data_IF_650751499146
#
_entry.id   IF_650751499146
#
_cell.length_a   1.000
_cell.length_b   1.000
_cell.length_c   1.000
_cell.angle_alpha   90.00
_cell.angle_beta   90.00
_cell.angle_gamma   90.00
#
_symmetry.space_group_name_H-M   'P 1'
#
loop_
_entity.id
_entity.type
_entity.pdbx_description
1 polymer ?
#
# COMPACT_ATOMS: atom_id res chain seq x y z
N UNK A 1 26.28 80.21 20.24
CA UNK A 1 24.81 81.12 20.62
C UNK A 1 23.80 80.10 20.48
N UNK A 2 23.37 79.89 21.81
CA UNK A 2 22.07 78.94 22.04
C UNK A 2 21.98 78.26 21.38
N UNK A 3 21.83 77.18 22.40
CA UNK A 3 20.79 76.23 23.49
C UNK A 3 19.99 75.20 23.33
N UNK A 4 19.93 74.08 23.90
CA UNK A 4 20.28 72.98 24.05
C UNK A 4 18.07 73.55 25.24
N UNK A 5 17.66 72.29 25.05
CA UNK A 5 17.33 70.68 25.54
C UNK A 5 16.34 70.23 25.35
N UNK A 6 16.24 69.14 25.41
CA UNK A 6 15.23 68.14 25.91
C UNK A 6 15.25 66.58 25.67
N UNK A 7 15.70 66.16 26.66
CA UNK A 7 15.60 64.82 26.67
C UNK A 7 14.04 64.02 27.00
N UNK A 8 13.92 63.00 26.17
CA UNK A 8 12.76 62.26 26.42
C UNK A 8 13.05 60.67 27.08
N UNK A 9 12.93 59.70 28.21
CA UNK A 9 13.22 59.00 28.73
C UNK A 9 12.38 57.64 27.68
N UNK A 10 13.66 56.42 28.66
CA UNK A 10 12.84 54.93 28.10
C UNK A 10 12.10 54.57 28.63
N UNK A 11 11.31 53.76 27.53
CA UNK A 11 9.77 52.99 28.30
C UNK A 11 10.45 51.34 27.00
N UNK A 12 11.51 50.94 27.92
CA UNK A 12 11.65 49.56 27.53
C UNK A 12 10.41 48.43 28.04
N UNK A 13 9.71 48.10 26.58
CA UNK A 13 8.57 47.11 26.62
C UNK A 13 9.65 46.13 26.64
N UNK A 14 9.69 44.93 27.28
CA UNK A 14 9.63 44.05 27.52
C UNK A 14 8.20 43.09 27.15
N UNK A 15 8.53 43.05 25.83
CA UNK A 15 7.41 41.69 25.49
C UNK A 15 7.75 41.45 24.20
N UNK A 16 7.71 39.79 24.10
CA UNK A 16 7.66 38.93 22.98
C UNK A 16 9.14 37.78 23.60
N UNK A 17 9.09 37.29 24.58
CA UNK A 17 10.14 36.42 23.95
C UNK A 17 9.20 34.63 25.01
N UNK A 18 7.90 35.12 24.93
CA UNK A 18 6.90 34.06 25.30
C UNK A 18 5.98 32.98 24.13
N UNK A 19 6.07 33.75 23.35
CA UNK A 19 5.64 33.41 22.19
C UNK A 19 6.14 32.11 21.38
N UNK A 20 6.85 31.99 21.19
CA UNK A 20 8.16 31.20 20.28
C UNK A 20 8.04 29.79 21.10
N UNK A 21 8.25 29.61 22.06
CA UNK A 21 8.34 28.56 22.70
C UNK A 21 7.12 27.54 22.30
N UNK A 22 6.24 27.97 22.40
CA UNK A 22 4.64 27.13 22.30
C UNK A 22 4.22 26.78 20.83
N UNK A 23 5.36 27.16 20.10
CA UNK A 23 5.05 26.89 18.36
C UNK A 23 6.23 25.61 17.88
N UNK A 24 7.46 25.67 18.53
CA UNK A 24 8.67 24.90 18.40
C UNK A 24 7.84 23.52 18.80
N UNK A 25 7.14 23.22 20.22
CA UNK A 25 6.67 22.23 20.64
C UNK A 25 5.96 21.16 20.00
N UNK A 26 5.19 21.89 18.82
CA UNK A 26 3.87 21.35 18.27
C UNK A 26 4.00 20.74 16.77
N UNK A 27 5.70 20.74 16.39
CA UNK A 27 6.53 20.23 15.48
C UNK A 27 7.30 19.17 15.58
N UNK A 28 7.88 19.03 16.82
CA UNK A 28 8.71 18.04 17.40
C UNK A 28 7.99 16.45 18.22
N UNK A 29 6.47 16.33 17.23
CA UNK A 29 6.17 14.83 16.98
C UNK A 29 6.77 14.70 16.09
N UNK A 30 8.43 14.23 16.12
CA UNK A 30 8.75 13.20 14.81
C UNK A 30 7.42 12.23 14.75
N UNK A 31 6.54 12.60 13.34
CA UNK A 31 5.92 12.00 12.87
C UNK A 31 6.78 10.11 13.00
N UNK A 32 6.58 9.20 13.13
CA UNK A 32 7.27 8.04 13.63
C UNK A 32 7.21 7.20 12.13
N UNK A 33 8.50 7.36 10.94
CA UNK A 33 8.19 6.87 9.68
C UNK A 33 7.66 5.00 10.33
N UNK A 34 6.33 4.69 9.51
CA UNK A 34 5.94 3.27 9.53
C UNK A 34 5.80 2.80 8.22
N UNK A 35 6.10 1.10 8.41
CA UNK A 35 6.11 0.24 7.15
C UNK A 35 5.29 -0.94 7.14
N UNK A 36 4.91 -0.77 6.31
CA UNK A 36 3.69 -2.06 6.56
C UNK A 36 4.36 -3.56 6.07
N UNK A 37 5.02 -4.49 6.86
CA UNK A 37 5.04 -5.73 6.49
C UNK A 37 4.36 -6.97 5.64
N UNK A 38 5.21 -7.02 4.37
CA UNK A 38 4.51 -8.20 4.02
C UNK A 38 5.73 -9.05 3.96
N UNK A 39 4.95 -10.44 4.49
CA UNK A 39 5.56 -11.94 4.28
C UNK A 39 5.47 -12.54 3.41
N UNK A 40 5.92 -13.41 2.79
CA UNK A 40 5.30 -14.27 1.72
C UNK A 40 6.07 -15.76 1.99
N UNK A 41 5.89 -16.73 2.13
CA UNK A 41 6.18 -18.40 2.68
C UNK A 41 6.67 -18.91 0.96
N UNK A 42 8.32 -18.97 1.14
CA UNK A 42 8.79 -19.32 -0.07
C UNK A 42 9.38 -20.65 0.48
N UNK A 43 8.84 -21.62 -0.12
CA UNK A 43 9.48 -23.56 0.41
C UNK A 43 10.33 -23.71 -0.59
N UNK A 44 11.27 -24.47 -0.07
CA UNK A 44 12.10 -24.81 -1.45
C UNK A 44 11.88 -26.01 -2.38
N UNK A 45 11.22 -26.83 -1.37
CA UNK A 45 10.42 -28.06 -2.31
C UNK A 45 9.37 -27.53 -3.53
N UNK A 46 8.92 -26.58 -2.74
CA UNK A 46 6.96 -26.02 -3.71
C UNK A 46 7.33 -24.55 -3.10
N UNK A 47 8.22 -24.11 -3.99
CA UNK A 47 7.87 -21.76 -4.39
C UNK A 47 6.48 -21.86 -4.96
N UNK A 48 5.94 -20.74 -3.97
CA UNK A 48 4.74 -20.35 -4.88
C UNK A 48 5.00 -19.91 -6.39
N UNK A 49 3.36 -19.95 -7.29
CA UNK A 49 4.33 -19.26 -8.60
C UNK A 49 4.01 -17.97 -8.37
N UNK A 50 4.45 -17.28 -9.00
CA UNK A 50 4.74 -15.61 -8.64
C UNK A 50 3.48 -14.64 -8.92
N UNK A 51 2.83 -15.51 -10.07
CA UNK A 51 1.57 -14.81 -10.59
C UNK A 51 0.51 -14.91 -8.63
N UNK A 52 0.78 -15.89 -8.49
CA UNK A 52 -0.28 -16.44 -7.15
C UNK A 52 0.32 -15.46 -6.04
N UNK A 53 1.51 -15.43 -5.63
CA UNK A 53 2.43 -14.39 -4.72
C UNK A 53 1.73 -13.23 -4.70
N UNK A 54 2.19 -12.35 -5.76
CA UNK A 54 1.28 -10.81 -6.38
C UNK A 54 0.31 -10.74 -6.01
N UNK A 55 -0.79 -11.41 -6.47
CA UNK A 55 -2.43 -11.44 -6.00
C UNK A 55 -2.48 -11.48 -4.45
N UNK A 56 -2.11 -12.71 -3.98
CA UNK A 56 -2.34 -12.73 -2.40
C UNK A 56 -1.50 -11.38 -1.64
N UNK A 57 -0.44 -10.97 -2.09
CA UNK A 57 0.15 -9.45 -1.55
C UNK A 57 -0.60 -8.91 -1.52
N UNK A 58 -1.20 -8.23 -2.86
CA UNK A 58 -2.81 -7.42 -3.44
C UNK A 58 -4.15 -7.39 -2.57
N UNK A 59 -4.30 -9.13 -1.98
CA UNK A 59 -5.25 -9.59 -1.21
C UNK A 59 -5.14 -9.01 -0.26
N UNK A 60 -4.09 -8.81 0.15
CA UNK A 60 -3.76 -8.87 1.58
C UNK A 60 -3.59 -7.83 2.21
N UNK A 61 -3.51 -6.95 1.56
CA UNK A 61 -3.63 -5.57 1.78
C UNK A 61 -4.64 -5.11 1.67
N UNK A 62 -5.64 -5.44 1.05
CA UNK A 62 -7.53 -5.10 1.01
C UNK A 62 -7.74 -5.78 2.27
N UNK A 63 -7.59 -6.90 3.18
CA UNK A 63 -7.89 -7.50 3.97
C UNK A 63 -7.85 -6.96 5.15
N UNK A 64 -6.01 -6.38 5.16
CA UNK A 64 -5.92 -5.22 6.20
C UNK A 64 -6.69 -4.19 6.22
N UNK A 65 -7.09 -3.31 5.12
CA UNK A 65 -7.62 -2.38 5.33
C UNK A 65 -8.70 -2.73 5.39
N UNK A 66 -9.79 -3.63 5.02
CA UNK A 66 -11.26 -3.82 5.84
C UNK A 66 -11.39 -4.46 7.34
N UNK A 67 -10.14 -4.58 7.73
CA UNK A 67 -10.33 -5.36 8.73
C UNK A 67 -11.00 -4.35 9.56
N UNK A 68 -11.71 -4.54 10.23
CA UNK A 68 -12.37 -3.78 11.97
C UNK A 68 -11.12 -3.60 12.61
N UNK A 69 -10.20 -4.48 13.02
CA UNK A 69 -8.93 -3.43 13.76
C UNK A 69 -8.67 -2.05 13.40
N UNK A 70 -8.76 -1.96 12.05
CA UNK A 70 -8.15 -0.21 11.86
C UNK A 70 -9.25 0.68 11.47
N UNK A 71 -10.33 0.41 11.92
CA UNK A 71 -11.29 1.30 12.44
C UNK A 71 -11.07 2.09 13.71
N UNK A 72 -11.90 2.98 13.52
CA UNK A 72 -11.54 4.22 14.70
C UNK A 72 -12.07 3.29 15.82
N UNK A 73 -11.04 3.27 17.22
CA UNK A 73 -10.67 2.74 18.21
C UNK A 73 -10.30 1.41 18.09
N UNK A 74 -10.21 0.75 16.41
CA UNK A 74 -9.60 -0.82 16.81
C UNK A 74 -7.91 -1.09 17.21
N UNK A 75 -7.53 -1.84 17.26
CA UNK A 75 -6.04 -2.24 17.77
C UNK A 75 -5.17 -1.73 16.68
N UNK A 76 -5.39 -1.43 15.65
CA UNK A 76 -4.61 -1.24 14.23
C UNK A 76 -5.09 -0.12 14.23
N UNK A 77 -5.92 0.91 14.25
CA UNK A 77 -5.87 2.06 13.68
C UNK A 77 -5.31 2.97 13.96
N UNK A 78 -4.24 3.43 14.39
CA UNK A 78 -3.31 4.50 15.08
C UNK A 78 -2.43 3.99 14.10
N UNK A 79 -1.46 2.33 14.13
CA UNK A 79 -0.75 2.56 13.38
C UNK A 79 -0.90 2.54 12.06
N UNK A 80 -2.14 1.92 11.58
CA UNK A 80 -2.25 2.28 9.95
C UNK A 80 -2.78 3.76 9.75
N UNK A 81 -3.41 4.73 10.64
CA UNK A 81 -3.59 6.21 10.40
C UNK A 81 -2.34 6.61 10.30
N UNK A 82 -1.20 6.63 11.28
CA UNK A 82 -0.16 7.10 10.97
C UNK A 82 1.01 7.08 9.52
N UNK A 83 0.66 5.54 9.04
CA UNK A 83 1.49 5.30 8.22
C UNK A 83 1.23 5.53 6.90
N UNK A 84 -0.61 5.92 6.96
CA UNK A 84 -0.87 6.35 5.88
C UNK A 84 -0.93 8.23 5.61
N UNK A 85 -0.53 8.55 6.46
CA UNK A 85 -0.70 10.26 6.62
C UNK A 85 1.04 10.85 6.64
N UNK A 86 2.04 9.68 6.52
CA UNK A 86 3.16 9.98 6.16
C UNK A 86 3.60 9.13 4.85
N UNK A 87 3.24 8.12 4.00
CA UNK A 87 3.77 7.72 3.30
C UNK A 87 3.44 6.42 3.37
N UNK A 88 2.47 5.34 2.30
CA UNK A 88 2.67 4.15 2.35
C UNK A 88 3.57 2.90 2.21
N UNK A 89 4.55 3.34 2.69
CA UNK A 89 5.88 2.52 2.54
C UNK A 89 5.07 0.78 2.83
N UNK A 90 6.04 -0.53 1.93
CA UNK A 90 5.76 -1.78 1.89
C UNK A 90 6.86 -2.21 1.86
N UNK A 91 6.79 -3.41 2.73
CA UNK A 91 8.68 -4.05 2.88
C UNK A 91 7.96 -5.32 2.67
N UNK A 92 8.13 -6.45 1.82
CA UNK A 92 8.18 -7.62 1.33
C UNK A 92 9.32 -8.24 1.51
N UNK A 93 9.34 -9.43 2.44
CA UNK A 93 10.34 -10.21 3.00
C UNK A 93 9.71 -11.54 3.05
N UNK A 94 10.49 -12.38 2.94
CA UNK A 94 10.48 -13.97 2.86
C UNK A 94 10.74 -14.94 4.12
N UNK A 95 9.54 -16.07 4.15
CA UNK A 95 9.70 -16.45 5.38
C UNK A 95 9.40 -18.35 4.72
N UNK A 96 9.79 -19.06 6.01
CA UNK A 96 10.19 -20.51 5.51
C UNK A 96 10.16 -21.53 6.69
N UNK A 97 9.36 -23.01 6.85
CA UNK A 97 9.71 -23.62 7.80
C UNK A 97 9.22 -22.97 9.11
N UNK A 98 10.52 -23.12 10.42
CA UNK A 98 10.35 -22.07 11.54
C UNK A 98 10.09 -21.22 11.75
N UNK A 99 10.54 -20.41 10.68
CA UNK A 99 10.61 -18.66 10.26
C UNK A 99 9.02 -18.52 10.21
N UNK A 100 8.12 -19.12 9.54
CA UNK A 100 7.49 -19.17 9.16
C UNK A 100 5.90 -18.95 10.27
N UNK A 101 6.25 -19.99 10.70
CA UNK A 101 5.67 -20.14 11.96
C UNK A 101 5.71 -19.55 13.11
N UNK A 102 7.04 -19.06 13.05
CA UNK A 102 7.26 -17.40 14.21
C UNK A 102 6.61 -16.55 13.96
N UNK A 103 6.57 -16.26 12.70
CA UNK A 103 5.46 -15.06 11.84
C UNK A 103 4.20 -15.17 11.84
N UNK A 104 3.46 -16.52 12.02
CA UNK A 104 1.76 -16.61 12.24
C UNK A 104 2.08 -16.24 14.00
N UNK A 105 2.43 -16.32 14.72
CA UNK A 105 2.44 -15.97 16.22
C UNK A 105 2.32 -14.50 16.26
N UNK A 106 3.00 -13.63 15.67
CA UNK A 106 2.76 -12.29 15.77
C UNK A 106 1.41 -11.70 15.15
N UNK A 107 0.68 -10.96 15.38
CA UNK A 107 -0.17 -9.77 14.84
C UNK A 107 -0.32 -9.42 13.62
N UNK A 108 -1.46 -10.16 12.67
CA UNK A 108 -1.62 -10.39 11.35
C UNK A 108 -2.70 -11.62 10.66
N UNK A 109 -2.86 -10.59 9.26
CA UNK A 109 -3.24 -11.49 8.60
C UNK A 109 -2.96 -12.24 7.56
N UNK A 110 -3.27 -13.62 6.98
CA UNK A 110 -2.65 -14.22 6.75
C UNK A 110 -3.53 -14.97 4.70
N UNK A 111 -3.14 -14.57 4.09
CA UNK A 111 -3.91 -14.61 2.73
C UNK A 111 -3.26 -16.03 2.47
N UNK A 112 -4.29 -17.01 1.85
CA UNK A 112 -4.12 -18.17 1.02
C UNK A 112 -4.42 -17.70 -0.25
N UNK A 113 -3.95 -18.06 -1.22
CA UNK A 113 -4.14 -17.62 -2.69
C UNK A 113 -3.50 -18.27 -3.81
N UNK A 114 -4.45 -20.16 -4.22
CA UNK A 114 -3.90 -21.06 -5.00
C UNK A 114 -2.27 -21.67 -4.20
N UNK A 115 -1.26 -21.59 -4.86
CA UNK A 115 0.43 -22.07 -4.50
C UNK A 115 0.57 -20.93 -3.48
N UNK A 116 0.38 -19.34 -3.04
CA UNK A 116 0.86 -18.44 -2.93
C UNK A 116 0.21 -18.62 -1.20
N UNK A 117 1.23 -18.43 -0.36
CA UNK A 117 0.83 -17.45 1.55
C UNK A 117 1.26 -16.21 1.43
N UNK A 118 0.65 -15.48 1.73
CA UNK A 118 1.08 -14.42 2.27
C UNK A 118 0.51 -13.54 3.56
N UNK A 119 1.36 -12.99 4.63
CA UNK A 119 0.81 -12.78 5.77
C UNK A 119 1.21 -10.94 5.86
N UNK A 120 0.20 -10.38 6.44
CA UNK A 120 0.20 -8.86 6.10
C UNK A 120 0.40 -8.57 7.78
N UNK A 121 1.07 -7.85 8.04
CA UNK A 121 1.28 -7.20 9.71
C UNK A 121 0.83 -5.98 9.62
N UNK A 122 0.50 -5.35 10.88
CA UNK A 122 -0.08 -3.88 10.28
C UNK A 122 1.59 -3.50 10.82
N UNK A 123 0.92 -2.10 10.24
CA UNK A 123 2.18 -1.18 10.86
C UNK A 123 3.02 -1.19 11.76
N UNK A 124 4.51 -0.79 11.38
CA UNK A 124 5.33 -1.12 12.18
C UNK A 124 6.36 0.13 12.19
N UNK A 125 6.92 0.75 13.13
CA UNK A 125 7.64 1.88 13.27
C UNK A 125 9.22 1.44 12.14
N UNK A 126 9.72 1.95 11.47
CA UNK A 126 10.88 1.82 10.74
C UNK A 126 12.08 1.33 11.35
N UNK A 127 12.02 2.03 12.75
CA UNK A 127 13.32 1.63 13.57
C UNK A 127 13.40 0.33 14.56
N UNK A 128 11.99 0.09 14.91
CA UNK A 128 11.81 -0.97 15.82
C UNK A 128 10.32 -2.20 15.64
N UNK A 129 10.97 -2.64 14.44
CA UNK A 129 10.82 -3.99 14.37
C UNK A 129 10.55 -5.05 14.72
N UNK A 130 9.56 -6.02 14.79
CA UNK A 130 9.23 -7.17 15.48
C UNK A 130 10.71 -7.96 15.75
N UNK A 131 11.60 -8.86 16.43
CA UNK A 131 12.51 -9.35 16.05
C UNK A 131 12.24 -10.45 15.26
N UNK A 132 11.43 -11.53 15.45
CA UNK A 132 11.09 -12.06 13.80
C UNK A 132 10.83 -11.72 12.56
N UNK A 133 10.26 -10.51 12.54
CA UNK A 133 10.32 -9.86 10.83
C UNK A 133 11.38 -9.22 10.42
N UNK A 134 12.17 -8.58 11.69
CA UNK A 134 13.47 -8.00 11.66
C UNK A 134 14.74 -8.93 10.66
N UNK A 135 14.30 -10.14 11.45
CA UNK A 135 15.73 -11.30 10.84
C UNK A 135 14.98 -11.58 9.26
N UNK A 136 13.90 -11.65 9.05
CA UNK A 136 13.58 -12.10 7.61
C UNK A 136 14.55 -11.47 6.38
N UNK A 137 14.80 -12.13 5.43
CA UNK A 137 15.64 -11.64 4.47
C UNK A 137 14.60 -10.68 3.24
N UNK A 138 15.14 -9.83 2.71
CA UNK A 138 14.00 -9.09 1.42
C UNK A 138 14.63 -9.62 0.09
N UNK A 139 15.36 -9.88 0.19
CA UNK A 139 15.93 -10.64 -1.08
C UNK A 139 16.00 -12.43 -0.89
N UNK A 140 16.28 -13.14 -2.30
CA UNK A 140 15.72 -14.43 -2.27
C UNK A 140 14.27 -14.48 -2.75
N UNK A 141 13.65 -13.66 -3.55
CA UNK A 141 11.98 -13.65 -3.49
C UNK A 141 11.75 -13.68 -5.12
N UNK A 142 13.17 -14.28 -5.79
CA UNK A 142 13.23 -14.84 -7.26
C UNK A 142 12.31 -15.66 -7.76
N UNK A 143 10.73 -14.93 -7.54
CA UNK A 143 9.44 -16.06 -8.45
C UNK A 143 9.19 -16.48 -9.48
N UNK A 144 8.83 -17.31 -10.23
CA UNK A 144 8.46 -17.77 -11.41
C UNK A 144 7.09 -17.90 -11.51
N UNK A 145 6.38 -18.31 -12.71
CA UNK A 145 5.16 -19.22 -13.04
C UNK A 145 6.04 -19.89 -13.98
N UNK A 146 4.91 -21.27 -13.82
CA UNK A 146 5.17 -22.10 -14.40
C UNK A 146 4.93 -22.42 -15.95
N UNK A 147 3.80 -21.54 -16.07
CA UNK A 147 3.61 -20.93 -17.69
C UNK A 147 3.04 -19.55 -17.46
N UNK A 148 4.08 -18.85 -18.75
CA UNK A 148 4.25 -17.37 -18.79
C UNK A 148 2.07 -17.30 -19.10
N UNK A 149 1.37 -16.15 -18.05
CA UNK A 149 0.14 -15.74 -18.34
C UNK A 149 0.49 -15.12 -19.87
N UNK A 150 -0.42 -15.25 -20.77
CA UNK A 150 -0.38 -14.74 -21.98
C UNK A 150 -0.89 -12.93 -21.53
N UNK A 151 0.50 -12.18 -22.14
CA UNK A 151 0.59 -10.65 -21.94
C UNK A 151 -1.65 -10.14 -22.07
N UNK A 152 -2.21 -9.44 -21.65
CA UNK A 152 -3.31 -9.45 -21.39
C UNK A 152 -4.57 -10.33 -21.48
N UNK A 153 -4.32 -11.65 -21.64
CA UNK A 153 -4.82 -12.49 -21.16
C UNK A 153 -6.15 -12.37 -19.70
N UNK A 154 -6.92 -12.76 -20.03
CA UNK A 154 -7.81 -12.97 -18.53
C UNK A 154 -8.70 -11.67 -18.05
N UNK A 155 -8.47 -10.79 -18.46
CA UNK A 155 -8.37 -9.42 -17.86
C UNK A 155 -10.49 -9.12 -18.13
N UNK A 156 -11.32 -9.86 -18.96
CA UNK A 156 -12.80 -9.33 -18.82
C UNK A 156 -13.36 -10.35 -17.61
N UNK A 157 -12.88 -11.22 -17.02
CA UNK A 157 -13.28 -12.36 -16.02
C UNK A 157 -12.69 -11.51 -14.80
N UNK A 158 -11.73 -11.56 -14.72
CA UNK A 158 -11.11 -10.79 -12.99
C UNK A 158 -11.65 -9.39 -13.10
N UNK A 159 -11.80 -8.89 -14.10
CA UNK A 159 -12.53 -7.25 -13.61
C UNK A 159 -14.35 -6.97 -13.42
N UNK A 160 -14.75 -8.74 -13.82
CA UNK A 160 -16.02 -8.95 -13.13
C UNK A 160 -15.60 -8.95 -11.78
N UNK A 161 -14.85 -9.94 -10.96
CA UNK A 161 -15.14 -10.07 -9.50
C UNK A 161 -14.20 -8.88 -8.88
N UNK A 162 -13.25 -7.96 -9.18
CA UNK A 162 -12.60 -7.53 -8.44
C UNK A 162 -11.46 -6.59 -9.50
N UNK A 163 -10.76 -6.00 -9.28
CA UNK A 163 -10.02 -5.05 -9.38
C UNK A 163 -8.90 -5.47 -10.35
N UNK A 164 -8.24 -5.19 -11.59
CA UNK A 164 -7.09 -5.64 -12.28
C UNK A 164 -6.38 -4.93 -12.04
N UNK A 165 -4.45 -5.45 -11.09
CA UNK A 165 -3.54 -4.47 -11.07
C UNK A 165 -2.26 -5.12 -12.49
N UNK A 166 -2.32 -4.21 -13.08
CA UNK A 166 -1.41 -3.95 -14.78
C UNK A 166 -0.24 -3.62 -14.31
N UNK A 167 0.39 -4.19 -14.25
CA UNK A 167 1.99 -4.65 -14.28
C UNK A 167 2.47 -3.79 -15.74
N UNK A 168 3.50 -2.75 -15.35
CA UNK A 168 4.04 -2.28 -17.02
C UNK A 168 4.90 -3.42 -17.39
N UNK A 169 5.15 -3.64 -18.56
CA UNK A 169 5.65 -4.16 -19.25
C UNK A 169 7.23 -3.80 -19.42
N UNK A 170 7.58 -2.89 -19.77
CA UNK A 170 8.82 -2.00 -19.62
C UNK A 170 9.93 -2.42 -18.36
N UNK A 171 8.96 -2.97 -17.23
CA UNK A 171 9.44 -2.86 -16.06
C UNK A 171 10.28 -4.46 -15.71
N UNK A 172 11.41 -4.38 -15.10
CA UNK A 172 11.51 -5.63 -14.69
C UNK A 172 11.87 -5.67 -13.39
N UNK A 173 10.97 -6.49 -12.23
CA UNK A 173 11.13 -6.21 -10.85
C UNK A 173 11.23 -7.63 -10.33
N UNK A 174 12.08 -7.65 -9.52
CA UNK A 174 11.78 -8.93 -8.50
C UNK A 174 10.20 -9.17 -7.89
N UNK A 175 10.25 -10.64 -7.74
CA UNK A 175 9.09 -10.61 -7.10
C UNK A 175 8.42 -9.98 -5.72
N UNK A 176 9.44 -10.16 -5.41
CA UNK A 176 9.30 -8.82 -3.77
C UNK A 176 8.77 -7.43 -4.14
N UNK A 177 9.73 -6.70 -5.13
CA UNK A 177 9.32 -5.60 -5.22
C UNK A 177 7.81 -4.99 -6.18
N UNK A 178 8.08 -6.28 -7.02
CA UNK A 178 6.58 -6.25 -8.02
C UNK A 178 5.05 -6.39 -6.67
N UNK A 179 5.46 -7.43 -5.57
CA UNK A 179 4.25 -7.54 -4.11
C UNK A 179 4.11 -6.37 -3.78
N UNK A 180 5.01 -5.74 -3.40
CA UNK A 180 5.29 -4.34 -3.09
C UNK A 180 4.23 -3.44 -3.72
N UNK A 181 4.89 -3.49 -5.03
CA UNK A 181 3.88 -2.31 -6.09
C UNK A 181 2.59 -2.79 -6.36
N UNK A 182 2.03 -3.86 -6.41
CA UNK A 182 0.55 -4.54 -6.21
C UNK A 182 -0.01 -4.39 -5.22
N UNK A 183 0.51 -4.39 -4.25
CA UNK A 183 0.05 -3.50 -2.74
C UNK A 183 0.06 -2.17 -2.86
N UNK A 184 0.75 -1.75 -3.29
CA UNK A 184 0.61 -0.15 -3.25
C UNK A 184 -0.80 -0.02 -4.46
N UNK A 185 -0.78 -0.42 -5.42
CA UNK A 185 -2.12 -0.44 -6.51
C UNK A 185 -3.56 -1.16 -6.10
N UNK A 186 -3.31 -1.54 -5.08
CA UNK A 186 -4.52 -2.08 -4.25
C UNK A 186 -4.94 -1.56 -3.34
N UNK A 187 -4.41 -0.82 -2.27
CA UNK A 187 -4.33 0.42 -1.63
C UNK A 187 -4.87 1.41 -2.54
N UNK A 188 -4.25 2.21 -3.30
CA UNK A 188 -4.99 3.32 -4.17
C UNK A 188 -5.86 3.02 -4.79
N UNK A 189 -6.82 1.74 -5.53
CA UNK A 189 -8.30 1.45 -5.75
C UNK A 189 -8.35 1.41 -5.00
N UNK A 190 -8.39 1.01 -3.52
CA UNK A 190 -9.06 0.52 -2.66
C UNK A 190 -9.89 2.52 -1.93
N UNK A 191 -8.73 3.35 -2.04
CA UNK A 191 -9.21 4.91 -1.63
C UNK A 191 -9.96 5.58 -2.76
N UNK A 192 -9.47 5.28 -4.16
CA UNK A 192 -10.65 5.21 -4.90
C UNK A 192 -11.85 4.72 -4.97
N UNK A 193 -12.16 3.86 -4.16
CA UNK A 193 -13.46 3.25 -4.12
C UNK A 193 -14.67 4.00 -3.48
N UNK A 194 -15.58 3.95 -4.05
CA UNK A 194 -16.68 4.44 -2.78
C UNK A 194 -17.45 3.22 -1.86
N UNK A 195 -18.24 3.19 -1.05
CA UNK A 195 -18.48 2.58 -0.16
C UNK A 195 -19.25 1.20 -0.84
N UNK A 196 -20.43 1.28 -1.81
CA UNK A 196 -20.79 0.71 -2.33
C UNK A 196 -20.05 0.24 -3.09
N UNK A 197 -18.84 0.51 -3.80
CA UNK A 197 -17.82 0.05 -4.64
C UNK A 197 -17.17 -1.17 -3.40
N UNK A 198 -16.89 -0.89 -2.27
CA UNK A 198 -16.24 -1.62 -0.88
C UNK A 198 -17.22 -2.86 -0.84
N UNK A 199 -18.29 -2.19 -0.69
CA UNK A 199 -19.24 -3.46 -0.10
C UNK A 199 -19.37 -4.63 -1.38
N UNK A 200 -19.35 -4.24 -2.46
CA UNK A 200 -19.85 -5.00 -3.32
C UNK A 200 -18.36 -5.93 -3.60
N UNK A 201 -17.19 -5.63 -3.58
CA UNK A 201 -16.07 -5.89 -3.63
C UNK A 201 -15.47 -6.97 -2.98
N UNK A 202 -15.98 -6.49 -1.53
CA UNK A 202 -16.14 -7.27 -0.47
C UNK A 202 -17.19 -8.50 -0.09
N UNK A 203 -17.96 -8.61 -0.77
CA UNK A 203 -18.52 -9.91 -0.84
C UNK A 203 -18.37 -10.98 -2.41
N UNK A 204 -17.26 -10.72 -2.66
CA UNK A 204 -16.25 -11.36 -3.26
C UNK A 204 -14.76 -11.29 -3.38
N UNK A 205 -14.84 -11.40 -2.06
CA UNK A 205 -13.51 -11.59 -1.09
C UNK A 205 -12.44 -10.59 -1.48
N UNK A 206 -12.83 -9.59 -1.78
CA UNK A 206 -11.92 -8.69 -2.21
C UNK A 206 -10.89 -8.81 -3.04
N UNK A 207 -11.27 -9.89 -4.44
CA UNK A 207 -10.54 -10.26 -5.63
C UNK A 207 -9.79 -9.39 -6.24
N UNK A 208 -8.58 -9.10 -6.60
CA UNK A 208 -7.48 -8.67 -7.41
C UNK A 208 -6.49 -9.83 -8.09
N UNK A 209 -6.85 -9.55 -9.50
CA UNK A 209 -6.38 -9.72 -10.28
C UNK A 209 -4.53 -9.43 -10.90
N UNK A 210 -3.67 -9.92 -10.99
CA UNK A 210 -2.46 -9.75 -11.69
C UNK A 210 -2.56 -9.67 -13.18
N UNK A 211 -2.05 -9.10 -13.72
CA UNK A 211 -1.81 -9.23 -15.06
C UNK A 211 -0.21 -8.36 -15.62
N UNK A 212 0.54 -8.61 -16.85
CA UNK A 212 1.26 -7.53 -17.48
C UNK A 212 0.27 -7.05 -18.81
N UNK A 213 0.70 -6.00 -18.68
CA UNK A 213 -0.15 -5.19 -19.95
C UNK A 213 0.69 -5.09 -21.14
N UNK A 214 -0.13 -5.35 -22.28
CA UNK A 214 0.80 -4.94 -23.82
C UNK A 214 1.21 -3.74 -23.75
N UNK A 215 2.95 -3.70 -24.48
CA UNK A 215 2.78 -1.84 -24.95
C UNK A 215 1.91 -1.46 -24.82
N UNK A 216 0.91 -1.39 -25.95
CA UNK A 216 -0.13 -0.52 -26.12
C UNK A 216 -1.17 -0.40 -25.38
N UNK A 217 -1.51 -1.24 -24.78
CA UNK A 217 -2.50 -1.54 -23.59
C UNK A 217 -2.41 -0.95 -22.29
N UNK A 218 -0.84 -0.93 -21.55
CA UNK A 218 -0.59 0.56 -21.28
C UNK A 218 -0.21 1.50 -21.42
N UNK A 219 0.10 1.92 -22.61
CA UNK A 219 -0.16 2.84 -22.80
C UNK A 219 -1.69 3.58 -22.85
N UNK A 220 -2.78 2.84 -23.23
CA UNK A 220 -3.92 3.29 -23.00
C UNK A 220 -4.47 3.74 -21.15
N UNK A 221 -3.80 2.56 -20.77
CA UNK A 221 -4.07 2.53 -19.04
C UNK A 221 -3.36 3.59 -18.30
N UNK A 222 -2.46 3.93 -19.19
CA UNK A 222 -1.49 5.24 -18.19
C UNK A 222 -2.20 6.79 -18.43
N UNK A 223 -2.43 6.69 -19.60
CA UNK A 223 -3.30 7.60 -20.22
C UNK A 223 -5.18 7.68 -19.57
N UNK A 224 -5.61 6.76 -19.28
CA UNK A 224 -6.99 6.93 -18.39
C UNK A 224 -7.13 7.45 -17.42
N UNK A 225 -6.58 7.75 -16.26
CA UNK A 225 -6.59 8.86 -15.63
C UNK A 225 -7.17 7.53 -13.99
N UNK A 226 -6.41 6.42 -14.24
CA UNK A 226 -6.86 5.29 -13.45
C UNK A 226 -5.55 5.59 -12.24
N UNK A 227 -6.01 5.20 -11.04
CA UNK A 227 -5.32 4.62 -10.11
C UNK A 227 -3.64 4.42 -10.22
N UNK A 228 -2.66 5.11 -10.30
CA UNK A 228 -1.32 4.43 -11.02
C UNK A 228 -0.19 4.44 -9.71
N UNK A 229 0.40 3.56 -9.47
CA UNK A 229 1.67 4.04 -8.79
C UNK A 229 2.65 4.28 -9.40
N UNK A 230 3.26 5.19 -8.75
CA UNK A 230 4.69 5.72 -8.97
C UNK A 230 5.93 5.70 -7.92
N UNK A 231 6.81 4.91 -8.67
CA UNK A 231 8.00 4.48 -7.75
C UNK A 231 8.43 5.39 -7.24
N UNK A 232 9.21 5.73 -6.23
CA UNK A 232 9.96 6.67 -4.94
C UNK A 232 11.16 6.10 -5.11
N UNK A 233 11.56 5.15 -5.72
CA UNK A 233 13.26 5.28 -6.00
C UNK A 233 13.94 4.68 -5.03
N UNK A 234 13.36 3.84 -4.39
CA UNK A 234 14.34 3.69 -3.00
C UNK A 234 14.93 1.92 -3.41
N UNK A 235 14.72 1.45 -4.58
CA UNK A 235 15.71 0.34 -4.83
C UNK A 235 15.39 0.28 -6.54
N UNK A 236 15.16 -1.27 -7.44
CA UNK A 236 15.74 -1.98 -8.13
C UNK A 236 15.35 -0.56 -9.49
N UNK A 237 14.41 0.14 -9.77
CA UNK A 237 13.97 0.93 -10.48
C UNK A 237 13.79 2.62 -10.45
N UNK A 238 13.99 3.36 -10.99
CA UNK A 238 14.40 4.40 -11.36
C UNK A 238 12.90 5.42 -10.55
N UNK A 239 13.14 6.24 -9.93
CA UNK A 239 12.31 7.03 -9.10
C UNK A 239 11.01 7.66 -10.10
N UNK A 240 10.10 7.40 -9.76
CA UNK A 240 9.07 8.38 -10.68
C UNK A 240 8.37 7.60 -11.30
N UNK A 241 8.87 5.95 -11.59
CA UNK A 241 8.40 4.99 -12.88
C UNK A 241 7.15 4.87 -12.29
N UNK A 242 6.47 4.79 -13.70
CA UNK A 242 5.10 4.04 -13.35
C UNK A 242 5.02 2.56 -13.51
N UNK A 243 4.70 2.27 -11.91
CA UNK A 243 4.80 0.44 -12.14
C UNK A 243 3.84 -0.59 -12.26
N UNK A 244 2.15 0.19 -11.65
CA UNK A 244 0.80 -0.88 -11.85
C UNK A 244 0.16 0.35 -11.85
N UNK A 245 -0.65 0.19 -12.62
CA UNK A 245 -2.37 0.99 -12.77
C UNK A 245 -3.19 0.06 -12.43
N UNK A 246 -4.21 0.41 -11.32
CA UNK A 246 -5.34 -0.24 -10.74
C UNK A 246 -6.61 -0.29 -11.82
N UNK A 247 -7.12 -0.79 -12.35
CA UNK A 247 -8.32 -1.19 -13.06
C UNK A 247 -9.81 -1.78 -13.11
N UNK A 248 -10.33 -1.19 -12.70
CA UNK A 248 -11.72 -2.11 -12.07
C UNK A 248 -12.84 -0.44 -13.01
N UNK A 249 -14.41 -1.46 -13.07
CA UNK A 249 -15.26 -0.63 -13.77
C UNK A 249 -15.78 0.34 -12.82
N UNK A 250 -15.78 0.46 -11.74
CA UNK A 250 -15.86 1.23 -10.79
C UNK A 250 -15.05 2.94 -10.43
N UNK A 251 -13.69 2.33 -11.16
CA UNK A 251 -12.55 3.37 -10.88
C UNK A 251 -12.62 4.06 -12.34
N UNK A 252 -12.95 3.74 -13.31
CA UNK A 252 -12.99 4.70 -14.25
C UNK A 252 -14.36 5.75 -14.48
N UNK A 253 -14.04 6.98 -15.37
CA UNK A 253 -14.78 7.75 -15.28
C UNK A 253 -16.02 7.33 -16.31
N UNK A 254 -17.45 7.61 -15.98
CA UNK A 254 -18.07 7.42 -16.48
C UNK A 254 -18.45 5.48 -16.80
N UNK A 255 -17.63 4.74 -16.25
CA UNK A 255 -17.78 3.80 -15.86
C UNK A 255 -19.05 2.59 -15.75
N UNK A 256 -19.33 1.71 -16.15
CA UNK A 256 -20.23 0.72 -16.32
C UNK A 256 -20.17 0.05 -15.03
N UNK A 257 -21.24 0.12 -14.38
CA UNK A 257 -21.56 -0.31 -12.89
C UNK A 257 -21.98 -1.98 -13.20
N UNK A 258 -21.34 -2.92 -12.45
CA UNK A 258 -21.56 -4.11 -13.30
C UNK A 258 -23.10 -4.67 -12.28
N UNK A 259 -23.75 -5.34 -13.31
CA UNK A 259 -25.12 -5.94 -13.04
C UNK A 259 -25.21 -6.68 -11.75
N UNK A 260 -25.95 -5.97 -11.18
CA UNK A 260 -26.04 -5.89 -9.30
C UNK A 260 -25.99 -5.17 -8.28
N UNK A 261 -25.28 -4.02 -9.13
CA UNK A 261 -24.63 -2.34 -8.33
C UNK A 261 -25.59 -1.88 -8.25
N UNK A 262 -26.41 -1.99 -6.95
CA UNK A 262 -27.11 -0.72 -6.94
C UNK A 262 -27.37 -0.19 -5.20
N UNK A 263 -27.56 0.29 -4.88
CA UNK A 263 -27.92 1.34 -3.34
C UNK A 263 -28.65 -0.04 -2.58
N UNK A 264 -27.53 -0.41 -1.75
CA UNK A 264 -28.22 -1.39 -0.62
C UNK A 264 -29.72 -1.03 -0.40
N UNK A 265 -30.72 -1.28 -0.44
CA UNK A 265 -32.33 -0.75 0.25
C UNK A 265 -31.85 -0.83 1.51
N UNK A 266 -31.89 0.61 1.62
CA UNK A 266 -32.35 0.23 3.62
C UNK A 266 -33.85 -0.25 4.19
N UNK A 267 -33.31 -1.32 4.65
CA UNK A 267 -34.70 -1.90 5.32
C UNK A 267 -34.62 -0.97 7.00
#
# INVERSE_FOLDING_TARGET
MRNLPGGVPGGGRRVREGILEGVTDRFEEATEQRVLPLVVRIERAAPPERSDALEAAAQAVLELLDDPRVRDGGEWAEAVRSWEGIGIRKVVRRARGAEWRRVLDLPGITVTHRTAEVRVHPPVPLDAWPRDLSRLQVSGTELTDSAEPEPGSGSEAAGREGVVLWLNPALSMSAGKAMAQVGHAAQLAWWGSGDDARVWWRERGLAAAVRTATPDGWAELAGAGLPMVRDAGFTEIEPGSCTVVADAPWLRRGGFRPAGWGPLRSS
#
